data_IF_723939564287
#
_entry.id   IF_723939564287
#
_cell.length_a   1.000
_cell.length_b   1.000
_cell.length_c   1.000
_cell.angle_alpha   90.00
_cell.angle_beta   90.00
_cell.angle_gamma   90.00
#
_symmetry.space_group_name_H-M   'P 1'
#
loop_
_entity.id
_entity.type
_entity.pdbx_description
1 polymer ?
#
# COMPACT_ATOMS: atom_id res chain seq x y z
N UNK A 1 -27.84 -12.31 -128.61
CA UNK A 1 -26.32 -13.54 -128.05
C UNK A 1 -25.58 -12.89 -126.99
N UNK A 2 -24.51 -12.01 -127.86
CA UNK A 2 -23.48 -11.85 -126.90
C UNK A 2 -23.92 -10.84 -125.54
N UNK A 3 -24.58 -9.88 -126.69
CA UNK A 3 -24.92 -8.77 -125.17
C UNK A 3 -25.98 -9.30 -124.03
N UNK A 4 -26.97 -10.20 -124.58
CA UNK A 4 -27.69 -10.79 -123.18
C UNK A 4 -26.49 -12.12 -121.93
N UNK A 5 -25.47 -12.22 -122.85
CA UNK A 5 -24.64 -13.65 -121.81
C UNK A 5 -23.64 -12.26 -121.05
N UNK A 6 -23.84 -11.40 -121.57
CA UNK A 6 -22.77 -10.56 -120.44
C UNK A 6 -23.42 -9.95 -119.15
N UNK A 7 -24.80 -9.36 -119.70
CA UNK A 7 -25.72 -8.98 -118.75
C UNK A 7 -25.95 -10.09 -117.59
N UNK A 8 -25.96 -11.34 -117.75
CA UNK A 8 -26.39 -12.42 -116.99
C UNK A 8 -25.16 -12.43 -116.55
N UNK A 9 -23.62 -12.51 -116.66
CA UNK A 9 -22.88 -12.72 -116.05
C UNK A 9 -22.45 -11.46 -115.03
N UNK A 10 -22.74 -10.36 -115.42
CA UNK A 10 -22.96 -9.18 -114.73
C UNK A 10 -23.86 -9.15 -113.75
N UNK A 11 -25.31 -9.86 -113.43
CA UNK A 11 -26.00 -9.90 -112.70
C UNK A 11 -25.66 -11.22 -112.02
N UNK A 12 -25.14 -12.57 -112.23
CA UNK A 12 -24.55 -13.40 -111.58
C UNK A 12 -23.02 -12.47 -110.30
N UNK A 13 -22.52 -11.58 -111.32
CA UNK A 13 -20.96 -11.15 -109.97
C UNK A 13 -22.06 -10.08 -109.31
N UNK A 14 -23.46 -9.56 -109.48
CA UNK A 14 -23.74 -8.66 -108.47
C UNK A 14 -24.39 -9.22 -107.25
N UNK A 15 -24.80 -10.76 -107.87
CA UNK A 15 -25.83 -11.25 -106.68
C UNK A 15 -24.48 -11.97 -105.79
N UNK A 16 -23.25 -12.42 -106.38
CA UNK A 16 -22.36 -12.93 -105.34
C UNK A 16 -21.95 -11.84 -104.79
N UNK A 17 -21.44 -11.10 -105.02
CA UNK A 17 -21.20 -9.48 -104.19
C UNK A 17 -21.94 -9.60 -103.29
N UNK A 18 -23.48 -9.30 -103.26
CA UNK A 18 -24.42 -8.80 -102.24
C UNK A 18 -24.32 -10.33 -101.52
N UNK A 19 -24.58 -11.43 -101.94
CA UNK A 19 -24.46 -12.65 -100.87
C UNK A 19 -23.36 -12.78 -99.74
N UNK A 20 -22.18 -11.63 -100.18
CA UNK A 20 -20.96 -12.01 -99.69
C UNK A 20 -20.85 -10.92 -98.67
N UNK A 21 -21.38 -9.75 -99.21
CA UNK A 21 -21.98 -8.59 -97.84
C UNK A 21 -23.19 -9.02 -96.76
N UNK A 22 -23.85 -9.93 -97.03
CA UNK A 22 -24.89 -10.28 -96.70
C UNK A 22 -24.48 -11.42 -95.34
N UNK A 23 -23.48 -12.12 -95.78
CA UNK A 23 -22.77 -12.84 -95.19
C UNK A 23 -21.75 -11.90 -93.74
N UNK A 24 -20.69 -10.75 -94.41
CA UNK A 24 -19.84 -10.21 -93.71
C UNK A 24 -21.03 -9.08 -92.90
N UNK A 25 -21.69 -8.59 -93.33
CA UNK A 25 -23.04 -7.73 -92.13
C UNK A 25 -23.78 -8.77 -91.09
N UNK A 26 -24.06 -10.31 -91.50
CA UNK A 26 -24.56 -11.40 -90.44
C UNK A 26 -23.30 -11.58 -89.70
N UNK A 27 -22.06 -11.74 -90.03
CA UNK A 27 -21.02 -11.92 -89.11
C UNK A 27 -21.17 -10.59 -88.05
N UNK A 28 -21.12 -9.84 -88.88
CA UNK A 28 -20.65 -8.24 -88.00
C UNK A 28 -22.13 -8.39 -86.95
N UNK A 29 -22.99 -8.41 -86.86
CA UNK A 29 -23.89 -8.07 -86.11
C UNK A 29 -23.75 -9.36 -84.91
N UNK A 30 -23.08 -10.40 -85.37
CA UNK A 30 -23.37 -11.66 -84.86
C UNK A 30 -21.78 -11.03 -83.43
N UNK A 31 -20.84 -10.44 -84.01
CA UNK A 31 -19.75 -9.95 -83.67
C UNK A 31 -20.05 -8.67 -82.38
N UNK A 32 -20.87 -7.95 -82.61
CA UNK A 32 -21.53 -6.57 -81.93
C UNK A 32 -22.27 -7.10 -80.90
N UNK A 33 -23.48 -8.28 -81.45
CA UNK A 33 -24.15 -8.43 -80.09
C UNK A 33 -23.46 -9.21 -79.04
N UNK A 34 -22.07 -10.11 -78.89
CA UNK A 34 -21.05 -10.96 -78.62
C UNK A 34 -20.19 -9.39 -77.25
N UNK A 35 -20.14 -8.65 -78.02
CA UNK A 35 -19.16 -7.63 -77.71
C UNK A 35 -20.07 -6.95 -76.77
N UNK A 36 -21.50 -6.59 -76.91
CA UNK A 36 -22.20 -5.78 -76.03
C UNK A 36 -22.69 -6.49 -75.27
N UNK A 37 -22.86 -7.98 -74.82
CA UNK A 37 -22.79 -8.95 -73.86
C UNK A 37 -21.66 -8.85 -73.04
N UNK A 38 -20.24 -9.11 -73.51
CA UNK A 38 -19.31 -8.60 -72.92
C UNK A 38 -19.44 -7.54 -72.36
N UNK A 39 -19.62 -6.31 -72.90
CA UNK A 39 -19.02 -4.85 -72.23
C UNK A 39 -19.99 -4.82 -71.19
N UNK A 40 -21.47 -5.62 -70.94
CA UNK A 40 -22.82 -5.61 -70.12
C UNK A 40 -21.60 -6.57 -68.52
N UNK A 41 -21.60 -7.49 -68.96
CA UNK A 41 -21.00 -8.25 -67.74
C UNK A 41 -19.50 -7.64 -67.64
N UNK A 42 -18.91 -6.77 -67.98
CA UNK A 42 -17.52 -5.48 -67.62
C UNK A 42 -18.31 -4.73 -66.96
N UNK A 43 -19.18 -4.13 -67.04
CA UNK A 43 -20.24 -3.30 -66.19
C UNK A 43 -20.52 -4.00 -65.08
N UNK A 44 -21.23 -5.06 -64.86
CA UNK A 44 -21.68 -5.48 -63.74
C UNK A 44 -20.71 -5.92 -62.67
N UNK A 45 -19.56 -6.79 -63.37
CA UNK A 45 -18.00 -7.17 -62.39
C UNK A 45 -17.56 -5.75 -61.78
N UNK A 46 -17.14 -4.31 -62.59
CA UNK A 46 -16.78 -3.34 -62.48
C UNK A 46 -17.60 -2.82 -61.02
N UNK A 47 -18.98 -2.58 -61.58
CA UNK A 47 -19.88 -2.15 -60.18
C UNK A 47 -19.54 -3.12 -58.90
N UNK A 48 -19.51 -4.22 -59.21
CA UNK A 48 -19.49 -5.74 -57.60
C UNK A 48 -17.86 -5.17 -57.25
N UNK A 49 -17.01 -4.81 -58.15
CA UNK A 49 -15.39 -4.83 -57.42
C UNK A 49 -15.44 -3.32 -56.79
N UNK A 50 -16.06 -2.59 -57.39
CA UNK A 50 -16.23 -0.90 -56.61
C UNK A 50 -17.53 -1.29 -55.39
N UNK A 51 -18.10 -1.86 -55.41
CA UNK A 51 -18.61 -2.12 -54.23
C UNK A 51 -17.97 -2.77 -52.72
N UNK A 52 -17.20 -3.77 -53.40
CA UNK A 52 -16.67 -4.42 -52.30
C UNK A 52 -15.26 -4.00 -51.86
N UNK A 53 -14.35 -2.98 -52.80
CA UNK A 53 -13.27 -2.03 -52.49
C UNK A 53 -14.33 -0.64 -51.44
N UNK A 54 -15.33 -0.22 -51.50
CA UNK A 54 -15.77 0.54 -50.86
C UNK A 54 -15.95 -0.13 -49.25
N UNK A 55 -16.60 -1.30 -49.00
CA UNK A 55 -16.99 -2.03 -47.62
C UNK A 55 -15.48 -2.43 -47.39
N UNK A 56 -14.48 -2.82 -47.99
CA UNK A 56 -12.74 -3.06 -47.62
C UNK A 56 -12.12 -1.37 -46.71
N UNK A 57 -12.26 -0.19 -47.65
CA UNK A 57 -12.15 0.98 -47.11
C UNK A 57 -12.91 1.46 -45.80
N UNK A 58 -14.05 0.66 -45.83
CA UNK A 58 -15.24 1.13 -44.82
C UNK A 58 -14.59 0.06 -43.44
N UNK A 59 -14.55 -1.17 -43.77
CA UNK A 59 -13.57 -2.06 -42.80
C UNK A 59 -12.34 -1.65 -42.17
N UNK A 60 -11.46 -0.60 -42.82
CA UNK A 60 -9.89 -0.41 -42.95
C UNK A 60 -10.32 1.09 -41.90
N UNK A 61 -11.22 1.22 -42.21
CA UNK A 61 -11.38 2.56 -41.27
C UNK A 61 -12.29 2.56 -39.88
N UNK A 62 -12.42 0.88 -39.76
CA UNK A 62 -12.61 1.08 -38.75
C UNK A 62 -11.82 0.31 -37.50
N UNK A 63 -11.48 -0.60 -38.34
CA UNK A 63 -9.75 -0.94 -37.40
C UNK A 63 -9.59 -0.04 -37.21
N UNK A 64 -8.78 0.75 -38.11
CA UNK A 64 -8.14 1.89 -37.70
C UNK A 64 -8.77 2.36 -36.31
N UNK A 65 -9.68 2.97 -36.14
CA UNK A 65 -10.82 3.57 -34.94
C UNK A 65 -10.36 2.53 -33.83
N UNK A 66 -10.65 1.18 -34.07
CA UNK A 66 -10.48 0.26 -33.36
C UNK A 66 -9.01 0.10 -32.38
N UNK A 67 -7.72 0.59 -33.47
CA UNK A 67 -6.59 0.62 -32.92
C UNK A 67 -6.20 1.71 -32.06
N UNK A 68 -6.54 3.30 -32.76
CA UNK A 68 -6.60 4.02 -32.17
C UNK A 68 -7.07 3.85 -30.49
N UNK A 69 -8.61 3.41 -30.76
CA UNK A 69 -8.96 3.25 -29.02
C UNK A 69 -8.36 2.19 -28.17
N UNK A 70 -7.91 1.43 -28.80
CA UNK A 70 -6.86 0.75 -28.11
C UNK A 70 -5.23 1.18 -27.20
N UNK A 71 -4.84 1.90 -28.61
CA UNK A 71 -3.92 2.98 -28.12
C UNK A 71 -4.09 3.38 -27.14
N UNK A 72 -5.19 4.43 -26.98
CA UNK A 72 -5.54 5.35 -25.57
C UNK A 72 -5.80 4.14 -24.62
N UNK A 73 -6.63 3.57 -24.58
CA UNK A 73 -6.39 2.23 -23.23
C UNK A 73 -5.64 1.91 -22.84
N UNK A 74 -4.19 1.52 -23.81
CA UNK A 74 -2.92 0.84 -23.42
C UNK A 74 -1.87 2.59 -22.18
N UNK A 75 -2.48 3.44 -23.15
CA UNK A 75 -1.62 4.73 -22.28
C UNK A 75 -2.38 4.97 -20.75
N UNK A 76 -3.66 4.61 -20.15
CA UNK A 76 -4.63 4.94 -19.56
C UNK A 76 -4.29 3.66 -18.49
N UNK A 77 -4.40 2.75 -18.94
CA UNK A 77 -3.68 1.35 -17.88
C UNK A 77 -2.19 1.91 -17.75
N UNK A 78 -1.73 2.26 -18.64
CA UNK A 78 0.03 2.74 -17.82
C UNK A 78 0.21 3.57 -16.54
N UNK A 79 -0.66 4.64 -17.41
CA UNK A 79 -0.73 5.88 -15.86
C UNK A 79 -1.26 4.64 -14.76
N UNK A 80 -2.42 4.54 -14.68
CA UNK A 80 -3.42 3.70 -13.36
C UNK A 80 -1.52 2.61 -13.19
N UNK A 81 -1.26 2.07 -13.67
CA UNK A 81 -0.28 0.75 -13.10
C UNK A 81 0.60 1.56 -12.37
N UNK A 82 1.61 2.87 -12.96
CA UNK A 82 2.12 3.93 -12.14
C UNK A 82 1.82 4.31 -11.10
N UNK A 83 0.50 4.96 -10.93
CA UNK A 83 -0.28 5.03 -9.51
C UNK A 83 -0.26 3.76 -8.85
N UNK A 84 -0.97 3.13 -9.33
CA UNK A 84 -0.93 1.68 -8.01
C UNK A 84 0.78 1.61 -7.49
N UNK A 85 1.86 1.45 -8.21
CA UNK A 85 3.02 1.26 -8.07
C UNK A 85 3.12 1.91 -6.63
N UNK A 86 3.10 3.69 -6.77
CA UNK A 86 3.59 4.90 -6.32
C UNK A 86 2.46 4.04 -4.52
N UNK A 87 1.47 4.15 -4.95
CA UNK A 87 -0.11 3.70 -4.15
C UNK A 87 0.82 2.57 -2.85
N UNK A 88 0.97 1.51 -3.48
CA UNK A 88 1.85 0.18 -2.93
C UNK A 88 2.84 0.44 -1.90
N UNK A 89 4.02 1.75 -2.69
CA UNK A 89 5.51 2.09 -2.05
C UNK A 89 5.12 3.11 -0.87
N UNK A 90 4.02 3.56 -0.83
CA UNK A 90 3.36 4.71 -0.38
C UNK A 90 2.47 3.77 1.11
N UNK A 91 1.98 3.17 1.33
CA UNK A 91 1.28 1.59 1.62
C UNK A 91 2.08 1.24 2.46
N UNK A 92 3.68 0.39 2.31
CA UNK A 92 4.46 -0.09 2.91
C UNK A 92 5.68 0.90 3.37
N UNK A 93 5.77 2.16 3.06
CA UNK A 93 6.60 3.25 3.99
C UNK A 93 5.33 3.78 5.07
N UNK A 94 4.28 3.82 5.21
CA UNK A 94 3.35 3.92 6.28
C UNK A 94 3.25 2.65 7.17
N UNK A 95 3.32 1.24 6.69
CA UNK A 95 3.58 -0.18 7.65
C UNK A 95 4.11 -0.18 8.49
N UNK A 96 5.73 0.48 7.69
CA UNK A 96 7.07 0.07 8.41
C UNK A 96 7.07 1.11 9.41
N UNK A 97 6.36 2.84 9.38
CA UNK A 97 6.17 3.69 10.29
C UNK A 97 5.63 3.42 11.76
N UNK A 98 4.30 2.45 10.97
CA UNK A 98 4.08 2.29 12.23
C UNK A 98 4.33 0.93 12.93
N UNK A 99 5.16 0.06 12.28
CA UNK A 99 5.67 -0.82 13.40
C UNK A 99 6.50 -0.51 13.77
N UNK A 100 7.44 0.79 13.68
CA UNK A 100 8.72 0.94 14.46
C UNK A 100 7.83 1.96 15.31
N UNK A 101 6.94 3.07 15.38
CA UNK A 101 6.05 3.63 16.13
C UNK A 101 5.86 2.10 17.67
N UNK A 102 5.10 1.54 16.98
CA UNK A 102 4.63 0.74 18.10
C UNK A 102 5.78 -0.18 19.05
N UNK A 103 7.02 -0.28 18.18
CA UNK A 103 8.05 -0.58 18.92
C UNK A 103 8.55 0.32 19.92
N UNK A 104 8.84 1.36 19.51
CA UNK A 104 9.11 2.10 20.64
C UNK A 104 7.94 2.77 21.59
N UNK A 105 6.87 2.33 21.35
CA UNK A 105 5.84 2.77 22.25
C UNK A 105 5.57 1.76 23.24
N UNK A 106 6.21 0.30 23.19
CA UNK A 106 6.64 -0.78 23.68
C UNK A 106 7.87 -0.64 24.98
N UNK A 107 8.39 -0.23 24.17
CA UNK A 107 9.80 -0.14 24.73
C UNK A 107 9.72 1.06 25.81
N UNK A 108 8.86 2.39 25.42
CA UNK A 108 8.66 3.40 26.37
C UNK A 108 7.79 2.94 27.32
N UNK A 109 6.90 2.02 27.61
CA UNK A 109 5.67 1.35 28.36
C UNK A 109 6.57 0.50 29.69
N UNK A 110 7.57 -0.53 28.96
CA UNK A 110 8.94 -0.91 29.58
C UNK A 110 9.41 -0.02 30.94
N UNK A 111 10.08 0.74 29.70
CA UNK A 111 10.78 1.69 30.88
C UNK A 111 9.77 2.44 32.05
N UNK A 112 8.65 2.67 31.65
CA UNK A 112 7.89 3.69 32.67
C UNK A 112 7.63 2.91 33.60
N UNK A 113 7.36 1.24 33.46
CA UNK A 113 6.70 0.55 34.49
C UNK A 113 8.13 -0.01 35.40
N UNK A 114 9.36 0.10 34.83
CA UNK A 114 10.48 -0.25 35.44
C UNK A 114 11.20 1.27 36.69
N UNK A 115 10.79 2.39 35.97
CA UNK A 115 10.90 3.68 36.83
C UNK A 115 9.38 3.56 38.30
N UNK A 116 8.36 3.00 37.93
CA UNK A 116 7.00 2.94 38.55
C UNK A 116 7.56 2.22 40.05
N UNK A 117 8.25 0.78 39.35
CA UNK A 117 8.71 0.16 40.58
C UNK A 117 9.81 0.07 41.18
N UNK A 118 10.87 1.20 40.47
CA UNK A 118 12.08 2.00 41.39
C UNK A 118 11.69 3.00 42.39
N UNK A 119 10.42 4.07 41.80
CA UNK A 119 9.80 4.93 42.75
C UNK A 119 8.97 3.95 44.03
N UNK A 120 8.23 3.27 43.74
CA UNK A 120 7.92 2.21 44.96
C UNK A 120 8.55 1.53 45.85
N UNK A 121 9.70 1.01 45.09
CA UNK A 121 11.02 0.60 46.26
C UNK A 121 11.61 1.97 46.97
N UNK A 122 11.78 2.88 46.39
CA UNK A 122 12.79 4.42 47.54
C UNK A 122 11.60 4.74 48.25
N UNK A 123 9.73 4.57 47.71
CA UNK A 123 8.73 5.09 48.78
C UNK A 123 8.86 4.60 50.23
N UNK A 124 9.34 3.03 50.13
CA UNK A 124 9.86 2.47 51.46
C UNK A 124 10.82 3.14 52.16
N UNK A 125 11.72 4.36 51.81
CA UNK A 125 12.80 4.45 52.45
C UNK A 125 12.55 6.12 52.54
N UNK A 126 11.20 6.61 52.97
CA UNK A 126 11.56 7.93 52.86
C UNK A 126 10.70 8.04 54.68
N UNK A 127 12.06 9.10 55.18
CA UNK A 127 11.77 9.59 56.51
C UNK A 127 10.47 10.14 57.15
N UNK A 128 9.60 9.42 57.53
CA UNK A 128 8.17 10.21 57.81
C UNK A 128 8.38 11.25 58.51
N UNK A 129 7.64 12.37 57.96
CA UNK A 129 7.91 14.24 58.56
C UNK A 129 7.05 13.80 60.12
N UNK A 130 7.92 14.71 61.31
CA UNK A 130 7.02 14.79 62.31
C UNK A 130 5.95 14.72 62.80
N UNK A 131 5.44 15.75 61.91
CA UNK A 131 4.07 16.61 61.79
C UNK A 131 3.19 14.94 61.84
N UNK A 132 3.21 14.10 60.93
CA UNK A 132 2.23 13.50 60.90
C UNK A 132 2.52 11.99 62.21
N UNK A 133 3.32 12.06 62.86
CA UNK A 133 3.72 10.78 63.99
C UNK A 133 2.74 11.31 64.94
N UNK A 134 1.63 11.06 65.66
CA UNK A 134 0.83 11.24 66.61
C UNK A 134 1.09 10.16 67.89
N UNK A 135 1.58 8.94 67.36
CA UNK A 135 2.01 7.93 68.62
C UNK A 135 3.39 7.36 68.14
N UNK A 136 3.96 6.67 69.06
CA UNK A 136 5.27 6.38 69.19
C UNK A 136 5.13 4.46 68.08
N UNK A 137 5.92 4.49 67.39
CA UNK A 137 5.94 3.53 66.64
C UNK A 137 6.01 2.22 66.74
N UNK A 138 6.92 2.15 68.13
CA UNK A 138 6.73 1.11 69.30
C UNK A 138 5.92 0.56 69.78
N UNK A 139 5.49 1.60 70.80
CA UNK A 139 5.11 1.49 71.86
C UNK A 139 3.49 2.11 71.75
N UNK A 140 2.85 2.34 70.14
CA UNK A 140 2.01 3.17 70.02
C UNK A 140 1.00 4.30 71.33
N UNK A 141 2.15 4.22 72.35
CA UNK A 141 1.44 5.71 72.82
C UNK A 141 1.62 7.08 72.14
N UNK A 142 0.51 7.75 72.52
CA UNK A 142 0.47 9.08 71.76
C UNK A 142 1.51 9.89 72.35
N UNK A 143 1.94 10.64 71.62
CA UNK A 143 2.95 12.14 71.92
C UNK A 143 2.10 12.94 72.77
N UNK A 144 2.85 13.94 73.86
CA UNK A 144 2.09 14.71 74.21
C UNK A 144 3.91 16.09 74.37
N UNK A 145 3.64 16.67 75.40
CA UNK A 145 4.26 17.93 75.63
C UNK A 145 5.31 17.42 76.21
N UNK A 146 4.91 16.49 76.96
CA UNK A 146 5.84 15.93 78.85
C UNK A 146 6.51 14.47 77.77
N UNK A 147 5.78 13.55 76.56
CA UNK A 147 6.63 13.11 75.79
C UNK A 147 7.18 13.51 74.39
N UNK A 148 8.36 13.80 74.22
CA UNK A 148 8.76 14.06 73.12
C UNK A 148 9.16 12.94 71.84
N UNK A 149 9.34 13.18 70.76
CA UNK A 149 9.38 12.98 69.64
C UNK A 149 11.17 12.18 69.03
N UNK A 150 11.32 11.56 69.11
CA UNK A 150 12.74 11.02 68.48
C UNK A 150 13.05 10.44 67.49
N UNK A 151 13.65 10.63 66.27
CA UNK A 151 14.08 9.69 64.93
C UNK A 151 14.90 8.51 65.66
N UNK A 152 15.14 7.35 64.90
CA UNK A 152 15.23 6.14 65.17
C UNK A 152 16.58 6.72 63.33
N UNK A 153 17.97 6.56 63.36
CA UNK A 153 18.65 7.64 62.70
C UNK A 153 18.72 5.90 61.89
N UNK A 154 18.38 4.63 61.96
CA UNK A 154 19.23 3.47 61.38
C UNK A 154 17.57 3.61 60.36
N UNK A 155 16.41 3.36 60.86
CA UNK A 155 15.08 2.93 59.92
C UNK A 155 14.55 4.22 59.85
N UNK A 156 14.69 5.78 60.41
CA UNK A 156 13.76 6.74 60.13
C UNK A 156 12.72 6.97 60.66
N UNK A 157 12.00 6.34 61.47
CA UNK A 157 10.69 6.12 62.11
C UNK A 157 10.84 6.96 63.68
N UNK A 158 9.66 7.44 63.88
CA UNK A 158 9.24 8.58 65.25
C UNK A 158 9.23 7.51 66.36
N UNK A 159 9.87 7.26 67.51
CA UNK A 159 9.58 6.71 68.86
C UNK A 159 9.87 7.82 69.94
N UNK A 160 8.97 7.24 71.10
CA UNK A 160 9.48 7.88 72.40
C UNK A 160 10.74 7.96 73.15
N UNK A 161 11.04 8.26 74.04
CA UNK A 161 12.97 8.07 74.57
C UNK A 161 12.61 6.75 75.10
N UNK A 162 11.81 6.23 75.62
CA UNK A 162 11.71 4.85 76.53
C UNK A 162 11.91 3.88 75.31
N UNK A 163 11.54 4.51 73.99
CA UNK A 163 11.77 2.83 72.89
C UNK A 163 12.25 3.36 72.08
N UNK A 164 13.56 4.87 72.07
CA UNK A 164 15.15 4.56 71.33
C UNK A 164 15.96 5.58 72.30
N UNK A 165 15.84 4.81 73.47
CA UNK A 165 17.25 5.39 74.41
C UNK A 165 18.37 4.92 74.32
N UNK A 166 18.58 3.56 73.47
CA UNK A 166 19.95 3.11 72.64
C UNK A 166 20.54 4.46 71.63
N UNK A 167 22.12 4.11 72.02
CA UNK A 167 22.92 4.71 70.69
C UNK A 167 24.14 3.58 70.39
N UNK A 168 24.22 3.81 68.88
CA UNK A 168 24.99 2.77 68.17
C UNK A 168 25.75 3.72 66.85
N UNK A 169 26.94 3.13 67.06
CA UNK A 169 28.04 3.78 65.75
C UNK A 169 26.76 2.83 64.59
N UNK A 170 26.37 4.30 63.54
CA UNK A 170 26.18 3.78 61.98
C UNK A 170 27.33 3.69 61.35
N UNK A 171 26.77 3.71 59.60
CA UNK A 171 28.01 3.88 58.65
C UNK A 171 27.64 5.12 58.43
N UNK A 172 26.04 5.61 58.76
CA UNK A 172 26.14 7.31 58.47
C UNK A 172 26.70 8.16 59.52
N UNK A 173 27.69 8.04 60.45
CA UNK A 173 28.03 8.78 61.66
C UNK A 173 28.85 8.43 62.00
N UNK A 174 30.03 9.35 62.22
CA UNK A 174 31.50 8.67 62.72
C UNK A 174 31.13 8.65 64.52
N UNK A 175 30.01 9.36 65.01
CA UNK A 175 29.69 9.51 66.27
C UNK A 175 28.23 8.40 66.38
N UNK A 176 28.41 7.69 67.73
CA UNK A 176 27.05 7.04 68.05
C UNK A 176 25.84 7.67 68.05
N UNK A 177 25.07 7.44 67.32
CA UNK A 177 23.99 8.03 67.06
C UNK A 177 22.15 7.02 67.47
N UNK A 178 21.77 7.88 67.87
CA UNK A 178 20.15 7.05 68.38
C UNK A 178 19.54 6.52 67.61
N UNK A 179 18.77 5.15 67.86
CA UNK A 179 18.08 4.15 67.37
C UNK A 179 17.69 3.67 68.34
N UNK A 180 15.93 3.06 67.77
CA UNK A 180 15.07 2.60 68.66
C UNK A 180 15.53 1.30 69.05
N UNK A 181 14.44 0.42 69.86
CA UNK A 181 14.99 -1.07 70.58
C UNK A 181 15.04 -1.78 69.35
N UNK A 182 14.38 -1.70 68.64
CA UNK A 182 14.08 -3.40 67.03
C UNK A 182 15.66 -2.89 66.45
N UNK A 183 15.92 -1.79 66.19
CA UNK A 183 17.05 -1.44 65.48
C UNK A 183 18.43 -1.58 66.46
N UNK A 184 18.20 -1.64 67.97
CA UNK A 184 19.60 -1.78 68.53
C UNK A 184 19.48 -3.37 68.44
N UNK A 185 18.82 -4.15 68.68
CA UNK A 185 18.70 -5.49 69.03
C UNK A 185 19.47 -6.16 67.70
N UNK A 186 18.67 -5.50 66.45
CA UNK A 186 19.04 -5.93 65.23
C UNK A 186 20.70 -6.24 64.57
N UNK A 187 21.05 -5.01 65.16
CA UNK A 187 21.90 -4.60 64.92
C UNK A 187 23.42 -5.08 65.62
N UNK A 188 23.39 -5.13 67.35
CA UNK A 188 24.15 -5.86 68.51
C UNK A 188 23.93 -7.53 67.18
N UNK A 189 23.06 -7.78 67.10
CA UNK A 189 22.67 -9.49 66.78
C UNK A 189 23.79 -10.06 65.56
N UNK A 190 23.34 -8.76 64.26
CA UNK A 190 24.64 -8.64 63.33
C UNK A 190 26.02 -8.25 63.61
N UNK A 191 26.09 -7.62 64.34
CA UNK A 191 28.21 -7.71 65.12
C UNK A 191 28.59 -8.78 65.90
N UNK A 192 27.52 -9.38 66.87
CA UNK A 192 27.98 -11.05 66.98
C UNK A 192 28.03 -11.98 66.31
N UNK A 193 26.96 -12.48 64.93
CA UNK A 193 27.57 -12.92 64.46
C UNK A 193 28.45 -12.89 63.01
N UNK A 194 29.38 -11.36 63.15
CA UNK A 194 30.60 -11.23 62.27
C UNK A 194 31.72 -10.72 63.05
N UNK A 195 31.71 -11.15 64.03
CA UNK A 195 32.89 -11.58 65.07
C UNK A 195 33.00 -12.90 64.11
N UNK A 196 35.01 -13.12 63.99
CA UNK A 196 35.57 -14.27 63.25
C UNK A 196 35.78 -15.39 63.88
#
# INVERSE_FOLDING_TARGET
MEAEDEDEKYLQECLSKSDSLQKQISQKEKQLVQLETDLKIEKEWRQTLQEDLQKEKDALSHLRNETQQIISLKKEFLNLQDENQQLKKIYHEQEQALQELGNKLSESKLKIEDIKEANKALQGLVWLKDKEATHCKLCEKEFSLSKRKHHCRNCGEIFCNACSDNELPLPSSPKPVRVCDSCHALLIQRCSSNLP
#
